data_IF_454599960721
#
_entry.id   IF_454599960721
#
_cell.length_a   1.000
_cell.length_b   1.000
_cell.length_c   1.000
_cell.angle_alpha   90.00
_cell.angle_beta   90.00
_cell.angle_gamma   90.00
#
_symmetry.space_group_name_H-M   'P 1'
#
loop_
_entity.id
_entity.type
_entity.pdbx_description
1 polymer ?
#
# COMPACT_ATOMS: atom_id res chain seq x y z
N UNK A 1 1.29 3.61 -2.89
CA UNK A 1 2.03 2.94 -3.96
C UNK A 1 3.11 2.03 -3.38
N UNK A 2 3.62 1.13 -4.23
CA UNK A 2 4.66 0.20 -3.83
C UNK A 2 4.46 -0.28 -2.38
N UNK A 3 3.59 -1.26 -2.21
CA UNK A 3 3.32 -1.81 -0.88
C UNK A 3 2.71 -3.20 -0.97
N UNK A 4 2.64 -3.90 0.17
CA UNK A 4 2.07 -5.25 0.21
C UNK A 4 0.58 -5.21 0.56
N UNK A 5 0.13 -4.08 1.10
CA UNK A 5 -1.27 -3.93 1.50
C UNK A 5 -2.20 -4.13 0.28
N UNK A 6 -3.36 -4.72 0.48
CA UNK A 6 -4.33 -4.97 -0.63
C UNK A 6 -4.94 -3.68 -1.17
N UNK A 7 -4.87 -2.62 -0.36
CA UNK A 7 -5.42 -1.33 -0.76
C UNK A 7 -4.38 -0.53 -1.52
N UNK A 8 -4.82 0.54 -2.18
CA UNK A 8 -3.92 1.40 -2.95
C UNK A 8 -3.62 2.67 -2.16
N UNK A 9 -2.52 3.33 -2.52
CA UNK A 9 -2.12 4.56 -1.84
C UNK A 9 -2.71 5.78 -2.57
N UNK A 10 -1.92 6.35 -3.48
CA UNK A 10 -2.36 7.53 -4.22
C UNK A 10 -2.12 7.31 -5.72
N UNK A 11 -1.17 6.44 -6.05
CA UNK A 11 -0.86 6.17 -7.46
C UNK A 11 -1.73 5.02 -7.97
N UNK A 12 -2.56 4.49 -7.11
CA UNK A 12 -3.45 3.39 -7.49
C UNK A 12 -2.75 2.05 -7.29
N UNK A 13 -1.44 2.10 -7.02
CA UNK A 13 -0.66 0.89 -6.82
C UNK A 13 -0.82 0.40 -5.39
N UNK A 14 -0.67 -0.88 -5.16
CA UNK A 14 -0.78 -1.48 -3.81
C UNK A 14 -0.09 -0.61 -2.74
N UNK A 15 -0.88 -0.13 -1.79
CA UNK A 15 -0.37 0.69 -0.71
C UNK A 15 0.39 -0.17 0.30
N UNK A 16 1.26 0.46 1.09
CA UNK A 16 2.05 -0.25 2.09
C UNK A 16 1.48 -0.02 3.48
N UNK A 17 0.15 -0.17 3.59
CA UNK A 17 -0.52 0.01 4.87
C UNK A 17 -0.58 -1.32 5.61
N UNK A 18 0.17 -1.41 6.71
CA UNK A 18 0.21 -2.62 7.53
C UNK A 18 0.22 -2.26 9.00
N UNK A 19 0.02 -3.27 9.85
CA UNK A 19 -0.01 -3.05 11.29
C UNK A 19 1.41 -3.14 11.87
N UNK A 20 2.34 -3.68 11.07
CA UNK A 20 3.73 -3.82 11.53
C UNK A 20 4.70 -3.55 10.37
N UNK A 21 5.88 -3.04 10.64
CA UNK A 21 6.90 -2.75 9.57
C UNK A 21 6.90 -3.82 8.49
#
# INVERSE_FOLDING_TARGET
SLGSSPYNDILGYPALIVIYP
#
